data_IF_463293991087
#
_entry.id   IF_463293991087
#
_cell.length_a   1.000
_cell.length_b   1.000
_cell.length_c   1.000
_cell.angle_alpha   90.00
_cell.angle_beta   90.00
_cell.angle_gamma   90.00
#
_symmetry.space_group_name_H-M   'P 1'
#
loop_
_entity.id
_entity.type
_entity.pdbx_description
1 polymer ?
#
# COMPACT_ATOMS: atom_id res chain seq x y z
N UNK A 1 4.72 20.01 -13.13
CA UNK A 1 4.64 20.29 -11.66
C UNK A 1 5.66 19.20 -11.09
N UNK A 2 6.63 20.01 -10.62
CA UNK A 2 7.59 19.06 -9.60
C UNK A 2 7.40 18.84 -8.47
N UNK A 3 7.31 17.86 -8.27
CA UNK A 3 6.71 17.24 -6.85
C UNK A 3 8.02 16.93 -5.90
N UNK A 4 8.52 17.32 -6.20
CA UNK A 4 10.07 17.25 -5.48
C UNK A 4 10.55 16.04 -4.51
N UNK A 5 10.21 14.68 -5.56
CA UNK A 5 10.53 13.57 -5.09
C UNK A 5 11.98 13.15 -5.65
N UNK A 6 12.70 13.94 -6.12
CA UNK A 6 14.16 13.10 -6.21
C UNK A 6 14.89 12.96 -5.01
N UNK A 7 15.33 11.85 -5.33
CA UNK A 7 16.13 11.33 -3.88
C UNK A 7 15.13 10.68 -2.92
N UNK A 8 13.73 10.68 -2.99
CA UNK A 8 13.06 10.28 -2.16
C UNK A 8 13.22 8.56 -2.40
N UNK A 9 12.34 8.00 -1.27
CA UNK A 9 11.78 6.46 -1.58
C UNK A 9 10.15 5.85 -1.32
N UNK A 10 9.70 5.28 -2.15
CA UNK A 10 8.91 4.76 -2.20
C UNK A 10 8.57 3.05 -1.85
N UNK A 11 7.94 2.73 -0.67
CA UNK A 11 7.62 1.62 -0.70
C UNK A 11 5.34 1.47 -1.40
N UNK A 12 5.13 0.27 -2.24
CA UNK A 12 4.21 0.27 -3.03
C UNK A 12 3.30 -0.91 -2.57
N UNK A 13 2.84 -1.57 -1.89
CA UNK A 13 2.52 -3.33 -1.30
C UNK A 13 1.55 -3.04 -2.52
N UNK A 14 1.71 -4.23 -3.01
CA UNK A 14 0.90 -4.99 -4.33
C UNK A 14 1.00 -4.35 -5.80
N UNK A 15 1.85 -3.95 -5.33
CA UNK A 15 2.37 -2.99 -7.13
C UNK A 15 3.07 -4.35 -8.13
N UNK A 16 2.92 -5.14 -8.75
CA UNK A 16 3.06 -6.06 -9.80
C UNK A 16 2.31 -5.59 -10.85
N UNK A 17 1.36 -5.25 -10.45
CA UNK A 17 0.14 -4.36 -11.43
C UNK A 17 -0.62 -3.78 -11.42
N UNK A 18 -1.61 -3.38 -12.28
CA UNK A 18 -2.80 -2.43 -11.89
C UNK A 18 -2.73 -0.93 -11.22
N UNK A 19 -3.11 -0.45 -10.24
CA UNK A 19 -3.18 0.31 -9.49
C UNK A 19 -1.73 0.66 -8.74
N UNK A 20 -1.78 -0.11 -8.34
CA UNK A 20 -0.25 -0.03 -7.30
C UNK A 20 0.72 -0.29 -8.54
N UNK A 21 1.09 -0.44 -9.54
CA UNK A 21 2.00 -0.44 -10.64
C UNK A 21 1.83 0.67 -11.73
N UNK A 22 0.78 1.24 -11.44
CA UNK A 22 0.60 2.65 -11.65
C UNK A 22 1.25 4.10 -11.25
N UNK A 23 1.04 3.57 -10.06
CA UNK A 23 1.36 4.48 -8.78
C UNK A 23 2.93 4.55 -8.45
N UNK A 24 3.67 3.45 -8.96
CA UNK A 24 4.83 3.17 -8.58
C UNK A 24 5.57 3.82 -10.10
N UNK A 25 5.16 3.72 -11.35
CA UNK A 25 5.76 4.23 -12.58
C UNK A 25 5.22 6.34 -12.29
N UNK A 26 4.06 6.47 -11.52
CA UNK A 26 4.08 7.89 -11.42
C UNK A 26 5.41 8.06 -10.49
N UNK A 27 5.67 7.98 -8.75
CA UNK A 27 6.56 8.24 -8.99
C UNK A 27 7.66 7.64 -9.13
N UNK A 28 7.90 7.06 -9.93
CA UNK A 28 9.61 6.71 -10.42
C UNK A 28 9.69 8.04 -11.72
N UNK A 29 8.55 8.29 -12.32
CA UNK A 29 8.17 9.43 -13.32
C UNK A 29 8.86 11.21 -12.46
N UNK A 30 9.08 10.81 -11.37
CA UNK A 30 8.92 12.07 -10.47
C UNK A 30 10.46 11.75 -9.77
N UNK A 31 11.31 10.85 -10.30
CA UNK A 31 12.75 10.46 -9.86
C UNK A 31 12.75 10.32 -8.58
N UNK A 32 11.91 9.31 -8.01
CA UNK A 32 11.75 8.43 -6.68
C UNK A 32 11.91 7.15 -7.00
N UNK A 33 13.05 6.67 -6.11
CA UNK A 33 13.26 5.56 -6.24
C UNK A 33 12.25 4.18 -5.65
N UNK A 34 11.71 3.12 -5.96
CA UNK A 34 10.36 2.40 -5.85
C UNK A 34 10.74 1.10 -5.52
N UNK A 35 10.64 0.67 -4.27
CA UNK A 35 9.91 -0.81 -3.97
C UNK A 35 8.91 -1.12 -4.31
N UNK A 36 8.76 -2.60 -5.59
CA UNK A 36 7.66 -3.01 -5.82
C UNK A 36 7.60 -4.26 -4.75
N UNK A 37 6.53 -4.77 -4.48
CA UNK A 37 6.25 -5.54 -3.75
C UNK A 37 5.07 -6.90 -4.40
N UNK A 38 5.37 -8.45 -4.46
CA UNK A 38 4.22 -9.35 -5.07
C UNK A 38 4.51 -10.35 -4.17
N UNK A 39 3.21 -10.96 -4.54
CA UNK A 39 3.56 -12.57 -3.76
C UNK A 39 4.77 -13.43 -5.11
N UNK A 40 5.13 -13.38 -5.87
CA UNK A 40 5.73 -14.34 -6.62
C UNK A 40 6.84 -13.53 -7.38
N UNK A 41 8.16 -14.44 -7.08
CA UNK A 41 9.55 -13.23 -7.73
C UNK A 41 9.21 -13.45 -9.34
N UNK A 42 8.52 -14.12 -9.80
CA UNK A 42 8.43 -14.08 -11.51
C UNK A 42 7.57 -12.90 -11.65
N UNK A 43 6.78 -12.25 -10.84
CA UNK A 43 5.76 -11.01 -10.79
C UNK A 43 6.53 -9.96 -10.61
N UNK A 44 7.45 -9.54 -9.52
CA UNK A 44 7.91 -8.72 -9.17
C UNK A 44 9.24 -9.15 -10.27
N UNK A 45 10.25 -9.51 -10.92
CA UNK A 45 10.99 -9.31 -12.08
C UNK A 45 10.04 -8.62 -12.84
N UNK A 46 9.00 -9.61 -13.99
CA UNK A 46 8.80 -8.20 -14.95
C UNK A 46 7.85 -7.26 -14.03
N UNK A 47 7.41 -7.16 -13.50
CA UNK A 47 7.35 -5.25 -12.46
C UNK A 47 8.44 -4.31 -12.91
N UNK A 48 9.16 -4.93 -12.51
CA UNK A 48 10.73 -3.84 -12.62
C UNK A 48 11.40 -3.92 -13.53
N UNK A 49 10.96 -5.20 -14.54
CA UNK A 49 11.53 -5.05 -15.87
C UNK A 49 10.89 -4.10 -16.70
N UNK A 50 9.57 -3.79 -16.59
CA UNK A 50 9.23 -2.86 -17.02
C UNK A 50 9.16 -1.51 -16.82
N UNK A 51 9.04 -1.47 -15.49
CA UNK A 51 9.73 -0.61 -14.89
C UNK A 51 10.63 0.16 -15.38
N UNK A 52 12.06 0.00 -15.40
CA UNK A 52 13.75 0.33 -15.97
C UNK A 52 13.18 0.49 -17.48
N UNK A 53 12.59 -0.62 -18.20
CA UNK A 53 12.12 -0.18 -19.63
C UNK A 53 11.50 1.35 -20.03
N UNK A 54 10.93 1.65 -19.21
CA UNK A 54 10.09 2.66 -19.23
C UNK A 54 10.37 4.27 -18.91
N UNK A 55 11.70 3.53 -17.47
CA UNK A 55 12.21 4.82 -16.60
C UNK A 55 13.88 4.30 -16.65
N UNK A 56 14.66 4.16 -17.63
CA UNK A 56 16.15 3.95 -17.43
C UNK A 56 16.98 5.01 -16.12
N UNK A 57 17.51 4.10 -15.91
CA UNK A 57 18.10 5.00 -14.88
C UNK A 57 17.20 4.82 -13.34
N UNK A 58 16.03 4.67 -13.14
CA UNK A 58 15.34 4.66 -12.12
C UNK A 58 16.16 3.58 -11.14
N UNK A 59 16.67 3.96 -9.72
CA UNK A 59 16.66 2.79 -8.80
C UNK A 59 14.89 2.60 -8.42
N UNK A 60 15.35 1.09 -8.68
CA UNK A 60 14.28 0.03 -7.91
C UNK A 60 14.64 -1.32 -7.77
N UNK A 61 13.65 -1.33 -6.61
CA UNK A 61 14.03 -3.16 -6.00
C UNK A 61 12.81 -3.56 -5.75
N UNK A 62 12.85 -4.92 -5.21
CA UNK A 62 11.41 -5.61 -5.25
C UNK A 62 11.46 -6.89 -4.43
N UNK A 63 10.62 -7.06 -3.53
CA UNK A 63 10.02 -8.20 -2.51
C UNK A 63 9.38 -8.88 -3.06
N UNK A 64 9.28 -10.36 -2.87
CA UNK A 64 8.22 -11.61 -3.38
C UNK A 64 7.82 -12.21 -2.08
N UNK A 65 6.85 -11.73 -1.38
CA UNK A 65 6.29 -11.47 -0.24
C UNK A 65 4.49 -11.89 -0.47
N UNK A 66 3.88 -12.58 0.45
CA UNK A 66 2.90 -11.83 1.25
C UNK A 66 2.48 -10.77 2.01
N UNK A 67 2.56 -9.76 1.54
CA UNK A 67 2.50 -8.31 2.41
C UNK A 67 0.73 -8.69 3.05
N UNK A 68 -0.16 -9.35 2.89
CA UNK A 68 -1.10 -9.33 3.63
C UNK A 68 -0.90 -9.63 5.13
N UNK A 69 -0.26 -11.18 5.33
CA UNK A 69 0.16 -11.24 6.68
C UNK A 69 1.45 -10.32 7.36
N UNK A 70 1.35 -10.88 8.84
CA UNK A 70 2.35 -10.04 9.47
C UNK A 70 3.70 -10.44 9.43
N UNK A 71 3.78 -11.78 9.16
CA UNK A 71 4.95 -11.91 8.60
C UNK A 71 5.55 -11.81 7.18
N UNK A 72 4.78 -11.42 6.39
CA UNK A 72 5.26 -10.79 5.00
C UNK A 72 5.40 -8.90 5.33
N UNK A 73 4.94 -8.27 6.04
CA UNK A 73 5.16 -7.28 6.61
C UNK A 73 6.65 -7.49 7.05
N UNK A 74 7.04 -8.09 8.27
CA UNK A 74 8.15 -8.47 8.79
C UNK A 74 9.30 -8.59 7.73
N UNK A 75 9.03 -9.33 6.63
CA UNK A 75 10.10 -9.85 5.92
C UNK A 75 9.97 -8.63 4.88
N UNK A 76 9.30 -7.72 4.23
CA UNK A 76 9.41 -6.69 3.60
C UNK A 76 10.40 -5.58 4.58
N UNK A 77 10.06 -5.06 5.62
CA UNK A 77 10.66 -4.33 6.87
C UNK A 77 12.24 -5.05 6.87
N UNK A 78 12.28 -6.02 6.66
CA UNK A 78 13.78 -7.00 7.12
C UNK A 78 14.86 -6.50 6.11
N UNK A 79 14.20 -5.99 4.47
CA UNK A 79 14.90 -5.97 3.48
C UNK A 79 14.80 -4.68 3.08
N UNK A 80 13.63 -3.78 3.57
CA UNK A 80 13.73 -1.90 3.26
C UNK A 80 13.23 -1.49 5.14
N UNK A 81 14.11 -0.95 5.21
CA UNK A 81 14.29 -0.64 6.82
C UNK A 81 13.69 1.25 6.70
N UNK A 82 13.90 1.83 5.17
CA UNK A 82 13.34 3.26 6.04
C UNK A 82 13.10 3.76 4.55
N UNK A 83 11.97 4.10 4.44
CA UNK A 83 11.35 4.82 3.11
C UNK A 83 10.26 5.86 3.31
N UNK A 84 10.76 7.23 2.58
CA UNK A 84 10.01 8.41 2.87
C UNK A 84 8.55 8.46 2.31
N UNK A 85 8.44 7.23 1.71
CA UNK A 85 6.63 7.10 1.37
C UNK A 85 6.00 6.14 0.82
N UNK A 86 5.01 5.65 1.77
CA UNK A 86 4.32 4.25 1.84
C UNK A 86 3.34 4.19 1.32
N UNK A 87 2.77 3.25 0.47
CA UNK A 87 1.70 3.03 -0.06
C UNK A 87 0.85 2.08 0.02
N UNK A 88 0.38 2.12 0.91
CA UNK A 88 -0.88 0.80 1.40
C UNK A 88 -2.04 0.48 -0.14
N UNK A 89 -1.61 0.22 -0.94
CA UNK A 89 -2.42 -0.25 -2.25
C UNK A 89 -3.07 -2.04 -2.45
N UNK A 90 -2.61 -2.39 -1.09
CA UNK A 90 -3.26 -3.85 -0.68
C UNK A 90 -4.81 -3.75 -0.97
N UNK A 91 -5.54 -4.83 -1.33
CA UNK A 91 -6.84 -4.64 -1.24
C UNK A 91 -7.54 -6.09 -2.38
N UNK A 92 -8.61 -6.43 -1.38
CA UNK A 92 -9.51 -7.47 -2.29
C UNK A 92 -10.90 -6.71 -2.01
N UNK A 93 -12.08 -7.13 -3.27
CA UNK A 93 -13.19 -7.12 -3.17
C UNK A 93 -14.23 -8.36 -3.66
N UNK A 94 -15.47 -8.33 -3.20
CA UNK A 94 -16.38 -9.50 -3.46
C UNK A 94 -17.89 -8.96 -3.41
N UNK A 95 -18.68 -9.67 -4.57
CA UNK A 95 -19.96 -8.89 -4.28
C UNK A 95 -20.33 -10.29 -3.70
N UNK A 96 -21.43 -10.34 -2.86
CA UNK A 96 -22.07 -10.90 -2.36
C UNK A 96 -23.64 -10.35 -1.16
N UNK A 97 -24.58 -10.91 -1.22
CA UNK A 97 -25.67 -10.40 -0.60
C UNK A 97 -25.62 -10.67 1.10
N UNK A 98 -25.75 -9.25 1.59
CA UNK A 98 -25.58 -9.36 3.38
C UNK A 98 -25.88 -10.48 3.75
N UNK A 99 -27.10 -11.22 3.76
CA UNK A 99 -27.28 -12.43 4.96
C UNK A 99 -26.49 -13.68 4.20
N UNK A 100 -25.78 -14.00 2.64
CA UNK A 100 -24.98 -15.13 2.36
C UNK A 100 -23.68 -14.44 3.17
N UNK A 101 -23.17 -13.40 3.60
CA UNK A 101 -22.01 -12.81 3.99
C UNK A 101 -21.23 -14.02 5.32
N UNK A 102 -20.85 -14.71 5.15
CA UNK A 102 -20.16 -15.64 6.64
C UNK A 102 -18.93 -15.05 7.31
N UNK A 103 -18.81 -14.97 8.21
CA UNK A 103 -18.23 -13.64 9.07
C UNK A 103 -16.29 -14.29 8.28
N UNK A 104 -16.14 -15.52 8.15
CA UNK A 104 -14.85 -15.86 7.60
C UNK A 104 -14.65 -14.59 6.58
N UNK A 105 -15.85 -14.43 5.40
CA UNK A 105 -15.33 -13.33 4.62
C UNK A 105 -15.32 -11.64 4.91
N UNK A 106 -16.21 -11.69 6.40
CA UNK A 106 -15.61 -10.44 6.86
C UNK A 106 -14.37 -10.41 7.17
N UNK A 107 -14.26 -11.28 7.73
CA UNK A 107 -12.51 -11.36 8.74
C UNK A 107 -11.34 -11.25 7.90
N UNK A 108 -11.07 -11.83 6.61
CA UNK A 108 -10.80 -11.83 5.70
C UNK A 108 -10.82 -10.75 4.58
N UNK A 109 -11.74 -9.67 4.30
CA UNK A 109 -11.55 -8.91 3.81
C UNK A 109 -10.59 -7.43 4.62
N UNK A 110 -11.23 -7.59 6.00
CA UNK A 110 -10.37 -6.80 6.97
C UNK A 110 -9.07 -6.85 7.00
N UNK A 111 -8.48 -8.10 7.45
CA UNK A 111 -7.06 -8.65 6.95
C UNK A 111 -6.66 -7.81 5.82
N UNK A 112 -6.86 -8.68 4.87
CA UNK A 112 -6.38 -8.16 3.88
C UNK A 112 -6.22 -6.12 3.42
N UNK A 113 -7.31 -5.88 3.64
CA UNK A 113 -7.82 -4.32 3.30
C UNK A 113 -6.84 -3.50 4.64
N UNK A 114 -7.34 -3.93 5.40
CA UNK A 114 -7.46 -3.03 7.00
C UNK A 114 -5.87 -3.07 7.58
N UNK A 115 -5.71 -4.40 8.08
CA UNK A 115 -4.65 -5.03 9.02
C UNK A 115 -3.11 -4.92 8.13
N UNK A 116 -3.44 -5.06 6.99
CA UNK A 116 -2.05 -5.38 6.11
C UNK A 116 -1.58 -3.77 5.95
N UNK A 117 -2.46 -2.61 5.63
CA UNK A 117 -1.55 -1.35 5.81
C UNK A 117 -1.87 -0.64 7.21
N UNK A 118 -2.24 -1.04 8.43
CA UNK A 118 -1.08 -1.25 10.11
C UNK A 118 -0.12 -1.56 10.46
N UNK A 119 -0.36 -2.55 9.62
CA UNK A 119 1.51 -2.63 10.05
C UNK A 119 1.98 -2.53 9.28
N UNK A 120 1.85 -2.27 8.28
CA UNK A 120 3.17 -1.60 7.23
C UNK A 120 3.34 -0.26 7.79
N UNK A 121 2.11 0.76 8.22
CA UNK A 121 1.91 2.11 8.61
C UNK A 121 3.23 2.16 10.18
N UNK A 122 2.68 0.95 10.86
CA UNK A 122 3.28 1.23 12.13
C UNK A 122 4.79 1.12 12.43
N UNK A 123 5.04 0.45 10.95
CA UNK A 123 7.03 -0.06 10.53
C UNK A 123 7.63 1.21 10.19
N UNK A 124 6.89 1.95 9.50
CA UNK A 124 7.93 2.82 8.74
C UNK A 124 7.30 4.23 9.31
N UNK A 125 6.11 4.64 10.14
CA UNK A 125 5.62 5.91 10.05
C UNK A 125 6.59 6.77 11.65
N UNK A 126 6.86 5.67 12.36
CA UNK A 126 7.45 6.39 13.39
C UNK A 126 8.82 6.44 12.80
N UNK A 127 10.14 6.27 11.67
CA UNK A 127 10.82 6.79 11.65
C UNK A 127 10.66 8.01 9.77
N UNK A 128 9.68 8.02 9.68
CA UNK A 128 9.03 9.41 8.88
C UNK A 128 8.76 10.58 9.71
N UNK A 129 8.06 10.13 10.71
CA UNK A 129 8.21 11.01 12.39
C UNK A 129 9.18 11.76 12.74
N UNK A 130 10.51 10.91 13.19
CA UNK A 130 11.51 11.23 13.91
C UNK A 130 12.41 12.18 12.83
N UNK A 131 12.37 12.13 11.62
CA UNK A 131 12.67 13.17 10.28
C UNK A 131 12.23 14.02 9.95
N UNK A 132 11.08 13.92 11.00
CA UNK A 132 10.08 15.25 10.59
C UNK A 132 9.36 15.40 8.85
N UNK A 133 9.35 14.47 8.60
CA UNK A 133 9.11 14.04 6.66
C UNK A 133 8.60 12.83 6.37
N UNK A 134 7.84 12.65 5.35
CA UNK A 134 6.93 11.33 5.48
C UNK A 134 5.50 11.31 4.90
N UNK A 135 5.59 10.31 3.59
CA UNK A 135 4.04 10.12 3.44
C UNK A 135 3.67 8.35 3.53
N UNK A 136 2.55 8.34 4.07
CA UNK A 136 1.41 6.99 4.53
C UNK A 136 0.07 7.21 3.84
N UNK A 137 0.58 6.83 2.81
CA UNK A 137 -0.94 6.83 1.81
C UNK A 137 -1.66 5.49 1.89
N UNK A 138 -3.07 5.47 2.43
CA UNK A 138 -4.07 4.22 1.91
C UNK A 138 -4.84 4.84 0.42
N UNK A 139 -4.82 3.74 -0.06
CA UNK A 139 -5.95 3.46 -1.17
C UNK A 139 -7.25 2.85 -1.21
N UNK A 140 -8.03 3.72 -0.52
CA UNK A 140 -9.50 3.47 -0.26
C UNK A 140 -10.38 3.83 -1.45
N UNK A 141 -11.28 3.78 -1.57
CA UNK A 141 -12.55 3.56 -2.42
C UNK A 141 -13.67 4.97 -2.22
N UNK A 142 -14.34 5.61 -2.95
CA UNK A 142 -15.85 6.27 -2.88
C UNK A 142 -16.36 5.06 -1.87
N UNK A 143 -16.69 3.48 -1.87
CA UNK A 143 -17.46 3.17 -1.15
C UNK A 143 -16.72 2.66 -0.13
N UNK A 144 -15.69 3.65 0.42
CA UNK A 144 -16.12 3.84 1.71
C UNK A 144 -17.20 4.69 2.42
N UNK A 145 -17.69 5.43 1.56
CA UNK A 145 -18.42 6.34 1.68
C UNK A 145 -19.52 6.60 1.18
N UNK A 146 -19.52 5.60 0.00
CA UNK A 146 -21.45 5.20 -0.67
C UNK A 146 -21.21 3.72 -0.94
N UNK A 147 -22.00 3.31 -0.09
CA UNK A 147 -21.16 1.68 -0.30
C UNK A 147 -22.37 0.91 -0.90
N UNK A 148 -21.34 0.34 -2.28
CA UNK A 148 -22.85 -0.39 -3.35
C UNK A 148 -23.56 -1.53 -2.40
N UNK A 149 -24.66 -2.07 -3.35
CA UNK A 149 -25.56 -3.17 -2.99
C UNK A 149 -24.51 -4.01 -3.18
N UNK A 150 -24.66 -5.27 -2.58
CA UNK A 150 -23.70 -6.30 -1.71
C UNK A 150 -21.89 -6.28 -2.00
N UNK A 151 -21.80 -5.02 -1.38
CA UNK A 151 -20.01 -4.92 -0.76
C UNK A 151 -20.20 -3.97 0.16
N UNK A 152 -21.14 -4.61 1.15
CA UNK A 152 -21.35 -4.15 2.86
C UNK A 152 -19.97 -4.32 3.23
N UNK A 153 -19.31 -5.59 3.47
CA UNK A 153 -17.92 -6.02 3.97
C UNK A 153 -16.85 -5.14 3.17
N UNK A 154 -17.20 -5.07 1.62
CA UNK A 154 -15.47 -4.20 1.33
C UNK A 154 -15.94 -2.65 1.67
N UNK A 155 -17.29 -2.37 1.86
CA UNK A 155 -17.41 -0.72 2.08
C UNK A 155 -16.98 -0.72 3.71
N UNK A 156 -17.35 -1.44 4.22
CA UNK A 156 -16.92 -1.19 5.99
C UNK A 156 -15.02 -1.40 6.04
N UNK A 157 -14.94 -1.92 5.02
CA UNK A 157 -12.78 -2.04 5.25
C UNK A 157 -12.89 -0.97 4.54
N UNK A 158 -13.29 0.12 3.27
CA UNK A 158 -12.55 1.20 2.83
C UNK A 158 -13.27 2.30 3.99
N UNK A 159 -14.46 2.64 4.59
CA UNK A 159 -14.14 2.96 5.96
C UNK A 159 -13.16 3.06 7.19
N UNK A 160 -12.78 1.62 7.01
CA UNK A 160 -12.07 1.51 8.28
C UNK A 160 -10.71 2.09 7.87
N UNK A 161 -10.46 2.00 6.37
CA UNK A 161 -8.93 2.76 6.01
C UNK A 161 -8.70 4.12 6.13
N UNK A 162 -10.14 4.98 6.24
CA UNK A 162 -10.56 6.62 6.48
C UNK A 162 -9.94 6.76 8.04
N UNK A 163 -10.90 5.89 8.20
CA UNK A 163 -10.57 5.78 9.85
C UNK A 163 -9.27 5.85 10.37
N UNK A 164 -7.99 5.19 9.86
CA UNK A 164 -6.60 4.55 10.28
C UNK A 164 -5.92 5.85 10.09
N UNK A 165 -6.25 6.48 8.42
CA UNK A 165 -5.58 7.50 7.90
C UNK A 165 -5.66 8.80 8.96
N UNK A 166 -7.01 8.59 8.92
CA UNK A 166 -7.61 10.16 9.66
C UNK A 166 -6.66 10.09 10.88
N UNK A 167 -6.59 8.91 11.81
CA UNK A 167 -6.27 8.92 13.49
C UNK A 167 -4.90 8.83 13.39
N UNK A 168 -4.15 8.51 12.30
CA UNK A 168 -2.18 8.38 12.33
C UNK A 168 -2.04 9.82 11.99
N UNK A 169 -2.94 10.69 11.09
CA UNK A 169 -2.36 12.55 10.81
C UNK A 169 -2.56 12.86 12.31
N UNK A 170 -3.49 12.73 12.79
CA UNK A 170 -4.26 13.32 13.83
C UNK A 170 -2.46 13.23 14.88
N UNK A 171 -2.05 11.58 15.20
CA UNK A 171 -1.25 11.55 16.01
C UNK A 171 0.01 11.88 15.48
N UNK A 172 0.32 11.61 14.50
CA UNK A 172 1.90 12.66 14.00
C UNK A 172 1.38 14.14 13.29
N UNK A 173 0.59 14.75 13.88
CA UNK A 173 0.25 15.97 13.26
C UNK A 173 1.82 16.91 14.34
N UNK A 174 2.26 17.90 13.48
CA UNK A 174 3.56 18.86 13.71
C UNK A 174 5.12 18.12 13.33
N UNK A 175 4.79 16.82 12.68
CA UNK A 175 6.00 15.93 12.32
C UNK A 175 6.42 16.17 11.05
#
# INVERSE_FOLDING_TARGET
MDMQLKNRSALITGSTSGIGFAIAKGLAAEGASVVITGRTQAAVDRALARLRKDFPGVNSDGVAVDCTTAAGAEQVFAHVKDVDILVNNLGIYERKPFFEIPDADWLRLFEVNVMSGIRFARLYAGAMAKRRWGRVIFVSSESGLMIPKEMIHYGMTKAAQLTVSRGLAIELAGT
#
